data_IF_175275377970
#
_entry.id   IF_175275377970
#
_cell.length_a   1.000
_cell.length_b   1.000
_cell.length_c   1.000
_cell.angle_alpha   90.00
_cell.angle_beta   90.00
_cell.angle_gamma   90.00
#
_symmetry.space_group_name_H-M   'P 1'
#
loop_
_entity.id
_entity.type
_entity.pdbx_description
1 polymer ?
#
# COMPACT_ATOMS: atom_id res chain seq x y z
N UNK A 1 -0.24 -21.50 -12.60
CA UNK A 1 -0.40 -20.48 -12.05
C UNK A 1 -0.43 -19.40 -12.07
N UNK A 2 -1.82 -18.14 -12.27
CA UNK A 2 -1.42 -16.28 -12.60
C UNK A 2 -0.48 -16.54 -10.91
N UNK A 3 0.50 -15.19 -11.32
CA UNK A 3 0.93 -14.51 -10.09
C UNK A 3 -0.54 -13.35 -9.92
N UNK A 4 -0.36 -13.60 -8.18
CA UNK A 4 -1.24 -12.32 -7.52
C UNK A 4 -0.39 -11.55 -7.48
N UNK A 5 -0.83 -10.13 -8.12
CA UNK A 5 -0.51 -9.12 -8.53
C UNK A 5 -1.00 -7.74 -7.33
N UNK A 6 0.31 -8.08 -6.60
CA UNK A 6 -0.01 -7.36 -5.36
C UNK A 6 -0.31 -5.48 -5.75
N UNK A 7 0.66 -5.17 -6.33
CA UNK A 7 0.37 -3.40 -6.66
C UNK A 7 -1.01 -3.29 -7.48
N UNK A 8 -1.40 -3.83 -8.43
CA UNK A 8 -2.77 -3.80 -8.66
C UNK A 8 -3.95 -4.03 -7.65
N UNK A 9 -3.76 -4.73 -6.69
CA UNK A 9 -4.66 -5.46 -5.37
C UNK A 9 -4.76 -3.91 -4.88
N UNK A 10 -3.75 -3.69 -4.44
CA UNK A 10 -3.24 -2.65 -3.52
C UNK A 10 -3.60 -0.99 -3.99
N UNK A 11 -3.32 -0.76 -5.31
CA UNK A 11 -4.24 0.03 -6.00
C UNK A 11 -5.52 0.27 -6.46
N UNK A 12 -6.30 -0.99 -6.30
CA UNK A 12 -7.57 -1.06 -6.57
C UNK A 12 -8.19 -0.72 -4.80
N UNK A 13 -7.82 -1.17 -4.17
CA UNK A 13 -8.35 -0.76 -2.59
C UNK A 13 -7.67 0.41 -1.99
N UNK A 14 -6.75 1.42 -2.73
CA UNK A 14 -6.73 2.66 -2.33
C UNK A 14 -8.01 3.44 -3.12
N UNK A 15 -8.02 2.99 -4.76
CA UNK A 15 -8.68 3.38 -5.62
C UNK A 15 -10.45 3.34 -4.79
N UNK A 16 -10.84 2.61 -4.03
CA UNK A 16 -11.97 2.09 -3.36
C UNK A 16 -12.17 2.93 -2.31
N UNK A 17 -10.93 3.05 -1.42
CA UNK A 17 -11.62 3.88 -0.24
C UNK A 17 -11.48 5.18 -0.21
N UNK A 18 -10.67 5.96 -1.71
CA UNK A 18 -10.83 6.98 -1.53
C UNK A 18 -12.26 7.51 -2.37
N UNK A 19 -12.79 6.49 -3.28
CA UNK A 19 -14.29 6.77 -3.69
C UNK A 19 -15.57 6.90 -2.62
N UNK A 20 -14.96 6.23 -1.31
CA UNK A 20 -15.94 6.06 -0.74
C UNK A 20 -15.64 7.67 0.96
N UNK A 21 -14.22 7.93 0.60
CA UNK A 21 -13.89 8.76 1.84
C UNK A 21 -13.62 9.79 1.56
N UNK A 22 -13.74 10.15 0.26
CA UNK A 22 -13.28 11.44 -0.40
C UNK A 22 -14.30 12.36 -1.78
N UNK A 23 -14.60 13.15 -1.83
CA UNK A 23 -14.82 13.51 -3.26
C UNK A 23 -13.72 13.64 -4.47
N UNK A 24 -13.93 13.63 -5.61
CA UNK A 24 -12.72 13.09 -5.93
C UNK A 24 -12.41 14.79 -6.84
N UNK A 25 -13.54 15.77 -7.02
CA UNK A 25 -13.36 16.79 -7.38
C UNK A 25 -12.84 17.48 -6.29
N UNK A 26 -12.84 17.54 -5.19
CA UNK A 26 -12.05 17.97 -3.63
C UNK A 26 -10.08 17.59 -3.80
N UNK A 27 -10.38 16.31 -4.12
CA UNK A 27 -8.85 15.77 -3.91
C UNK A 27 -8.12 16.24 -5.50
N UNK A 28 -8.92 16.44 -6.59
CA UNK A 28 -8.14 17.15 -7.43
C UNK A 28 -7.55 18.39 -6.94
N UNK A 29 -8.59 19.51 -6.67
CA UNK A 29 -8.18 21.05 -5.76
C UNK A 29 -7.15 20.46 -5.56
N UNK A 30 -6.80 19.78 -4.45
CA UNK A 30 -6.13 19.13 -3.35
C UNK A 30 -4.84 19.48 -3.71
N UNK A 31 -4.71 18.22 -5.06
CA UNK A 31 -3.23 17.58 -5.40
C UNK A 31 -2.56 18.95 -6.16
N UNK A 32 -3.55 19.59 -6.58
CA UNK A 32 -3.35 20.80 -7.92
C UNK A 32 -2.76 22.33 -6.82
N UNK A 33 -3.03 22.69 -5.52
CA UNK A 33 -2.57 23.19 -4.39
C UNK A 33 -1.38 22.49 -3.58
N UNK A 34 -1.75 21.74 -3.22
CA UNK A 34 -0.20 21.00 -2.66
C UNK A 34 -0.24 19.68 -2.49
N UNK A 35 0.37 18.91 -3.36
CA UNK A 35 0.38 18.20 -4.08
C UNK A 35 1.24 16.61 -2.46
N UNK A 36 2.27 17.72 -1.95
CA UNK A 36 2.98 16.79 -1.05
C UNK A 36 2.58 16.83 0.02
N UNK A 37 2.14 17.77 0.49
CA UNK A 37 1.14 17.39 1.71
C UNK A 37 -0.01 16.75 1.77
N UNK A 38 -0.90 16.76 0.70
CA UNK A 38 -2.21 15.48 0.04
C UNK A 38 -1.68 14.18 0.36
N UNK A 39 -0.31 13.89 -0.51
CA UNK A 39 0.40 12.94 -0.11
C UNK A 39 0.62 12.13 1.49
N UNK A 40 1.17 12.97 1.62
CA UNK A 40 1.54 12.53 3.04
C UNK A 40 -0.10 12.41 4.56
N UNK A 41 -0.81 12.82 4.30
CA UNK A 41 -1.86 12.97 4.56
C UNK A 41 -2.98 11.58 3.97
N UNK A 42 -2.79 11.57 3.37
CA UNK A 42 -3.71 10.17 2.68
C UNK A 42 -2.55 8.90 3.09
N UNK A 43 -1.04 9.20 2.77
CA UNK A 43 -0.20 8.34 2.96
C UNK A 43 -0.38 7.59 4.84
N UNK A 44 -0.37 8.38 5.58
CA UNK A 44 -0.64 8.54 7.12
C UNK A 44 -1.60 7.71 7.68
N UNK A 45 -2.86 7.74 6.85
CA UNK A 45 -4.41 7.52 6.49
C UNK A 45 -4.32 6.09 6.39
N UNK A 46 -3.96 5.98 5.50
CA UNK A 46 -3.82 4.16 4.64
C UNK A 46 -2.85 3.25 5.52
N UNK A 47 -1.39 4.12 5.87
CA UNK A 47 -0.96 2.96 6.71
C UNK A 47 -1.72 2.54 7.69
N UNK A 48 -2.82 3.50 8.67
CA UNK A 48 -3.13 2.28 9.60
C UNK A 48 -4.62 2.14 9.24
N UNK A 49 -5.01 1.67 7.83
CA UNK A 49 -6.49 1.72 7.18
C UNK A 49 -6.40 -0.43 7.12
N UNK A 50 -6.95 -0.95 7.43
CA UNK A 50 -6.63 -2.56 7.60
C UNK A 50 -7.25 -2.73 6.11
N UNK A 51 -8.29 -2.19 5.57
CA UNK A 51 -8.67 -2.54 3.44
C UNK A 51 -7.64 -2.41 2.75
N UNK A 52 -6.33 -1.79 2.99
CA UNK A 52 -5.65 -1.42 3.01
C UNK A 52 -4.10 -1.85 2.92
N UNK A 53 -3.91 -1.83 3.94
CA UNK A 53 -2.57 -2.54 4.41
C UNK A 53 -2.60 -3.37 5.34
N UNK A 54 -3.71 -3.74 6.19
CA UNK A 54 -4.19 -4.45 6.80
C UNK A 54 -3.10 -4.36 8.43
N UNK A 55 -2.61 -2.80 8.68
CA UNK A 55 -2.15 -2.83 9.53
C UNK A 55 -3.04 -1.48 10.24
N UNK A 56 -4.04 -2.06 10.86
CA UNK A 56 -5.07 -1.19 11.40
C UNK A 56 -4.57 -0.94 13.17
N UNK A 57 -3.52 -1.58 13.47
CA UNK A 57 -3.11 -0.86 15.02
C UNK A 57 -1.64 0.47 14.77
N UNK A 58 -1.50 0.45 13.48
CA UNK A 58 -0.37 1.42 12.79
C UNK A 58 0.81 1.33 13.98
N UNK A 59 0.64 -0.10 13.59
CA UNK A 59 2.53 -0.76 14.43
C UNK A 59 3.85 -0.10 13.39
N UNK A 60 4.62 0.53 14.39
CA UNK A 60 5.78 1.04 13.57
C UNK A 60 6.52 -0.48 12.94
N UNK A 61 5.99 -1.40 13.88
CA UNK A 61 7.23 -2.73 13.30
C UNK A 61 6.84 -3.01 11.69
N UNK A 62 5.56 -2.52 11.12
CA UNK A 62 5.22 -2.57 9.83
C UNK A 62 5.37 -1.22 9.21
N UNK A 63 6.36 -0.21 9.51
CA UNK A 63 6.69 1.07 8.77
C UNK A 63 7.25 0.56 7.71
N UNK A 64 7.22 1.39 6.39
CA UNK A 64 7.71 0.79 5.28
C UNK A 64 9.52 0.87 5.08
N UNK A 65 10.29 1.64 6.21
CA UNK A 65 11.86 1.31 6.25
C UNK A 65 11.58 0.12 6.54
N UNK A 66 11.06 -0.61 8.15
CA UNK A 66 10.53 -2.10 8.54
C UNK A 66 10.59 -2.90 7.41
N UNK A 67 9.44 -2.94 6.61
CA UNK A 67 9.38 -3.65 5.55
C UNK A 67 10.54 -3.66 4.85
N UNK A 68 11.11 -2.39 4.01
CA UNK A 68 12.18 -2.86 2.95
C UNK A 68 13.28 -3.65 3.56
N UNK A 69 13.81 -3.28 4.94
CA UNK A 69 14.48 -4.77 5.66
C UNK A 69 14.20 -5.86 5.69
N UNK A 70 13.04 -6.00 6.05
CA UNK A 70 12.37 -7.51 5.89
C UNK A 70 12.88 -8.13 4.55
N UNK A 71 12.03 -7.34 3.71
CA UNK A 71 12.40 -8.17 2.38
C UNK A 71 13.92 -8.13 1.66
N UNK A 72 14.60 -7.20 2.18
CA UNK A 72 16.12 -7.41 2.13
C UNK A 72 16.64 -8.61 2.15
N UNK A 73 16.38 -8.37 3.61
CA UNK A 73 16.63 -10.10 3.91
C UNK A 73 15.73 -11.49 3.51
N UNK A 74 14.94 -10.87 2.79
CA UNK A 74 13.82 -12.33 2.05
C UNK A 74 13.61 -11.48 0.67
N UNK A 75 15.19 -11.88 0.11
CA UNK A 75 15.00 -11.53 -1.49
C UNK A 75 14.09 -11.75 -2.42
N UNK A 76 13.15 -13.04 -2.15
CA UNK A 76 12.71 -14.00 -2.84
C UNK A 76 11.47 -13.60 -2.08
N UNK A 77 10.70 -13.08 -1.24
CA UNK A 77 9.53 -12.61 -0.28
C UNK A 77 8.41 -12.08 -1.31
N UNK A 78 8.96 -10.89 -1.84
CA UNK A 78 7.59 -10.51 -2.48
C UNK A 78 7.34 -11.48 -3.84
N UNK A 79 8.40 -11.98 -4.31
CA UNK A 79 7.84 -12.70 -6.17
C UNK A 79 7.19 -13.93 -5.34
N UNK A 80 7.82 -14.50 -3.84
CA UNK A 80 6.90 -15.92 -3.48
C UNK A 80 5.36 -15.41 -3.72
N UNK A 81 5.35 -14.25 -2.53
CA UNK A 81 4.11 -13.91 -2.43
C UNK A 81 3.28 -13.76 -3.70
N UNK A 82 4.03 -12.85 -4.70
CA UNK A 82 3.32 -12.89 -6.02
C UNK A 82 2.89 -14.01 -6.79
N UNK A 83 3.38 -14.79 -6.40
CA UNK A 83 3.07 -16.19 -6.94
C UNK A 83 2.29 -17.20 -6.04
N UNK A 84 2.41 -17.30 -5.05
CA UNK A 84 1.62 -17.84 -3.94
C UNK A 84 0.88 -16.91 -2.54
N UNK A 85 0.22 -16.82 -2.87
CA UNK A 85 -0.50 -15.66 -2.48
C UNK A 85 -0.27 -15.72 -1.08
N UNK A 86 -0.46 -15.45 0.18
CA UNK A 86 -0.43 -15.40 1.51
C UNK A 86 1.06 -16.84 2.13
N UNK A 87 2.20 -16.75 1.24
CA UNK A 87 3.00 -17.53 1.54
C UNK A 87 4.00 -16.27 2.31
N UNK A 88 5.06 -16.96 3.10
CA UNK A 88 6.00 -16.43 4.16
C UNK A 88 6.78 -16.94 4.05
N UNK A 89 7.62 -16.96 3.23
CA UNK A 89 9.14 -17.15 3.64
C UNK A 89 10.07 -16.33 4.66
N UNK A 90 10.17 -17.09 5.63
CA UNK A 90 11.50 -15.93 6.19
C UNK A 90 10.41 -15.15 7.15
N UNK A 91 9.19 -15.13 7.31
CA UNK A 91 8.55 -13.87 8.11
C UNK A 91 7.26 -15.42 8.88
N UNK A 92 7.23 -14.55 10.26
CA UNK A 92 6.19 -15.42 11.09
C UNK A 92 5.17 -16.28 10.48
N UNK A 93 4.33 -15.49 10.12
CA UNK A 93 2.89 -15.81 9.04
C UNK A 93 2.07 -15.26 8.17
N UNK A 94 1.27 -15.72 7.21
CA UNK A 94 1.06 -15.58 5.79
C UNK A 94 0.10 -14.07 6.30
N UNK A 95 0.16 -13.87 7.60
CA UNK A 95 -0.80 -12.52 7.82
C UNK A 95 -0.10 -11.51 7.84
N UNK A 96 1.38 -11.59 8.96
CA UNK A 96 2.77 -10.56 8.60
C UNK A 96 2.95 -10.20 7.87
N UNK A 97 3.10 -11.49 6.56
CA UNK A 97 4.11 -11.34 5.19
C UNK A 97 3.26 -10.33 4.14
N UNK A 98 1.78 -10.38 4.41
CA UNK A 98 0.61 -9.55 3.31
C UNK A 98 0.78 -7.98 3.95
N UNK A 99 0.60 -7.98 5.27
CA UNK A 99 0.44 -6.26 5.85
C UNK A 99 1.88 -6.19 5.38
N UNK A 100 3.41 -6.95 5.46
CA UNK A 100 4.38 -6.32 5.39
C UNK A 100 4.68 -6.25 3.66
N UNK A 101 4.27 -6.75 2.64
CA UNK A 101 3.79 -6.05 1.19
C UNK A 101 3.09 -5.23 1.08
N UNK A 102 1.82 -5.10 1.44
CA UNK A 102 1.03 -3.88 1.22
C UNK A 102 1.93 -2.37 1.74
N UNK A 103 2.32 -2.83 3.14
CA UNK A 103 2.91 -1.58 3.39
C UNK A 103 3.88 -1.31 2.39
N UNK A 104 4.91 -2.07 2.35
CA UNK A 104 6.37 -1.67 1.00
C UNK A 104 6.08 -1.21 0.16
N UNK A 105 4.75 -1.72 -0.18
CA UNK A 105 4.43 -1.33 -1.66
C UNK A 105 2.87 -0.07 -1.77
N UNK A 106 2.60 1.00 -0.46
CA UNK A 106 1.66 1.34 -0.36
C UNK A 106 2.42 2.88 -0.93
N UNK A 107 3.59 3.28 -1.08
CA UNK A 107 3.62 4.51 -1.38
C UNK A 107 3.31 4.66 -2.69
N UNK A 108 4.48 3.76 -3.35
CA UNK A 108 4.35 3.59 -4.72
C UNK A 108 3.24 3.66 -5.80
N UNK A 109 1.97 2.90 -4.85
CA UNK A 109 0.56 2.26 -5.64
C UNK A 109 0.13 4.02 -5.21
N UNK A 110 -0.29 4.68 -4.44
CA UNK A 110 -0.36 5.64 -3.50
C UNK A 110 -0.81 6.90 -4.35
N UNK A 111 0.84 6.86 -4.93
CA UNK A 111 1.65 7.73 -5.95
C UNK A 111 0.98 7.67 -6.93
N UNK A 112 1.09 6.53 -7.06
CA UNK A 112 0.49 6.12 -9.09
C UNK A 112 -0.91 6.61 -9.22
N UNK A 113 -1.97 6.18 -8.45
CA UNK A 113 -3.22 6.54 -8.18
C UNK A 113 -3.80 7.40 -7.97
N UNK A 114 -2.91 8.65 -7.41
CA UNK A 114 -2.55 10.17 -7.42
C UNK A 114 -2.93 10.57 -8.59
N UNK A 115 -1.48 10.28 -9.12
CA UNK A 115 -1.17 10.46 -10.24
C UNK A 115 -2.12 10.78 -11.29
N UNK A 116 -2.73 9.38 -11.51
CA UNK A 116 -4.23 8.91 -12.57
C UNK A 116 -5.40 9.32 -12.35
N UNK A 117 -5.32 10.01 -10.66
CA UNK A 117 -6.73 10.74 -10.43
C UNK A 117 -5.94 12.46 -10.87
N UNK A 118 -4.98 13.12 -10.66
CA UNK A 118 -4.65 14.39 -11.71
C UNK A 118 -4.94 14.70 -13.31
N UNK A 119 -4.44 13.47 -13.37
CA UNK A 119 -4.36 13.30 -14.89
C UNK A 119 -6.02 13.07 -15.34
N UNK A 120 -6.64 12.88 -14.76
CA UNK A 120 -8.04 11.93 -15.32
C UNK A 120 -8.81 13.41 -15.65
#
# INVERSE_FOLDING_TARGET
MEKYDYREAVKADIREWLQENRSLDELKDDLSADNGNTFMYLYDEMFCEDSITGNASGSYTFSRWQAEENLCHNLDLLEDAQRFYGIRPGLSDPETCDVTIRVYLLNDCLYEVLEEIKDA
#
